data_IF_017128138123
#
_entry.id   IF_017128138123
#
_cell.length_a   1.000
_cell.length_b   1.000
_cell.length_c   1.000
_cell.angle_alpha   90.00
_cell.angle_beta   90.00
_cell.angle_gamma   90.00
#
_symmetry.space_group_name_H-M   'P 1'
#
loop_
_entity.id
_entity.type
_entity.pdbx_description
1 polymer ?
#
# COMPACT_ATOMS: atom_id res chain seq x y z
N UNK A 1 -36.13 14.27 6.74
CA UNK A 1 -35.72 13.58 7.91
C UNK A 1 -33.90 13.28 8.60
N UNK A 2 -33.68 14.22 9.70
CA UNK A 2 -32.34 14.50 10.01
C UNK A 2 -31.42 14.55 8.91
N UNK A 3 -31.03 16.14 8.62
CA UNK A 3 -29.69 16.57 8.02
C UNK A 3 -28.78 15.93 9.08
N UNK A 4 -28.14 15.19 8.99
CA UNK A 4 -26.44 15.32 9.60
C UNK A 4 -25.60 15.70 8.68
N UNK A 5 -25.12 17.36 8.66
CA UNK A 5 -24.08 17.70 8.21
C UNK A 5 -22.92 16.57 8.74
N UNK A 6 -22.45 15.54 8.32
CA UNK A 6 -21.51 14.47 8.64
C UNK A 6 -19.77 15.51 8.41
N UNK A 7 -19.32 16.13 9.44
CA UNK A 7 -18.17 16.61 9.36
C UNK A 7 -16.92 15.72 8.61
N UNK A 8 -16.82 16.55 7.41
CA UNK A 8 -15.94 15.69 6.64
C UNK A 8 -14.52 15.37 6.92
N UNK A 9 -14.22 16.79 7.49
CA UNK A 9 -12.30 15.87 8.35
C UNK A 9 -12.68 14.94 9.00
N UNK A 10 -13.63 14.14 9.93
CA UNK A 10 -13.64 13.25 10.28
C UNK A 10 -13.80 11.94 9.83
N UNK A 11 -14.52 11.96 8.85
CA UNK A 11 -14.56 10.74 8.13
C UNK A 11 -13.10 10.62 6.80
N UNK A 12 -12.56 11.18 6.68
CA UNK A 12 -11.43 11.22 5.94
C UNK A 12 -9.93 11.03 7.18
N UNK A 13 -10.31 11.45 8.25
CA UNK A 13 -8.99 11.07 9.20
C UNK A 13 -9.75 9.26 9.21
N UNK A 14 -10.93 9.20 9.50
CA UNK A 14 -11.29 7.28 9.72
C UNK A 14 -11.08 7.00 8.69
N UNK A 15 -10.84 7.06 7.34
CA UNK A 15 -10.18 6.70 5.72
C UNK A 15 -9.04 6.00 6.08
N UNK A 16 -8.30 7.56 6.77
CA UNK A 16 -6.42 7.48 6.80
C UNK A 16 -6.16 6.38 7.98
N UNK A 17 -7.20 5.97 8.81
CA UNK A 17 -6.69 5.60 10.52
C UNK A 17 -7.59 4.31 10.29
N UNK A 18 -8.34 4.08 8.81
CA UNK A 18 -8.44 2.52 8.61
C UNK A 18 -7.33 2.19 7.47
N UNK A 19 -7.12 3.01 6.73
CA UNK A 19 -5.82 2.69 5.76
C UNK A 19 -4.54 2.35 6.72
N UNK A 20 -3.93 2.92 7.86
CA UNK A 20 -2.74 2.37 8.45
C UNK A 20 -3.39 1.62 9.45
N UNK A 21 -4.27 1.22 10.18
CA UNK A 21 -5.13 -0.06 11.27
C UNK A 21 -4.68 -1.23 9.92
N UNK A 22 -5.25 -1.09 8.69
CA UNK A 22 -5.26 -2.44 8.38
C UNK A 22 -3.57 -2.74 8.12
N UNK A 23 -2.69 -1.27 7.25
CA UNK A 23 -1.41 -1.77 7.30
C UNK A 23 -0.92 -2.43 8.79
N UNK A 24 -1.33 -2.07 10.28
CA UNK A 24 -0.63 -2.24 11.20
C UNK A 24 -1.26 -3.94 11.29
N UNK A 25 -2.24 -3.91 11.38
CA UNK A 25 -2.91 -5.60 10.93
C UNK A 25 -2.25 -6.18 10.23
N UNK A 26 -2.42 -6.12 9.25
CA UNK A 26 -1.21 -7.16 7.98
C UNK A 26 0.61 -7.15 8.36
N UNK A 27 0.95 -6.12 8.99
CA UNK A 27 1.89 -5.98 9.79
C UNK A 27 2.41 -6.98 10.91
N UNK A 28 1.11 -7.18 11.50
CA UNK A 28 1.42 -8.02 12.60
C UNK A 28 1.24 -9.66 12.53
N UNK A 29 -0.15 -9.41 11.59
CA UNK A 29 -0.04 -11.15 10.73
C UNK A 29 0.98 -11.48 10.09
N UNK A 30 2.40 -10.66 9.29
CA UNK A 30 3.31 -10.95 8.90
C UNK A 30 4.32 -11.08 9.88
N UNK A 31 4.24 -11.35 11.12
CA UNK A 31 5.17 -11.98 12.18
C UNK A 31 5.59 -13.49 11.55
N UNK A 32 6.37 -13.94 10.50
CA UNK A 32 7.03 -15.27 10.46
C UNK A 32 7.61 -15.25 11.36
N UNK A 33 8.09 -16.49 12.33
CA UNK A 33 9.02 -16.44 13.15
C UNK A 33 10.16 -16.89 12.38
N UNK A 34 11.57 -15.79 12.73
CA UNK A 34 12.52 -16.10 11.99
C UNK A 34 12.79 -17.35 11.57
N UNK A 35 13.19 -18.32 10.29
CA UNK A 35 13.49 -19.66 10.44
C UNK A 35 14.99 -19.37 10.93
N UNK A 36 15.38 -19.68 11.51
CA UNK A 36 17.38 -19.54 11.85
C UNK A 36 17.67 -20.76 11.05
N UNK A 37 18.44 -19.88 9.79
CA UNK A 37 19.07 -20.81 9.10
C UNK A 37 20.19 -21.70 9.77
N UNK A 38 20.29 -22.57 9.99
CA UNK A 38 21.31 -23.40 10.18
C UNK A 38 22.29 -24.11 9.27
N UNK A 39 23.57 -23.92 10.15
CA UNK A 39 24.79 -24.37 8.25
C UNK A 39 25.20 -25.33 7.79
N UNK A 40 24.84 -25.42 6.58
CA UNK A 40 24.72 -26.70 6.22
C UNK A 40 26.30 -27.87 6.04
N UNK A 41 26.14 -28.76 7.04
CA UNK A 41 26.94 -29.80 6.85
C UNK A 41 25.73 -31.11 5.85
N UNK A 42 26.93 -31.71 5.22
CA UNK A 42 26.89 -32.89 3.83
C UNK A 42 26.01 -33.70 4.67
N UNK A 43 25.00 -33.92 4.78
CA UNK A 43 24.95 -34.93 6.11
C UNK A 43 24.17 -36.28 4.78
N UNK A 44 24.57 -37.66 5.85
CA UNK A 44 24.32 -38.64 5.02
C UNK A 44 22.76 -39.09 4.73
N UNK A 45 22.31 -40.24 3.92
CA UNK A 45 20.79 -40.75 3.60
C UNK A 45 19.86 -41.18 4.30
N UNK A 46 20.21 -40.38 5.73
CA UNK A 46 18.79 -40.49 6.79
C UNK A 46 18.15 -39.08 6.89
N UNK A 47 18.57 -38.22 5.79
CA UNK A 47 17.85 -37.06 5.61
C UNK A 47 16.48 -36.44 4.59
N UNK A 48 15.97 -37.48 4.60
CA UNK A 48 14.79 -37.71 3.70
C UNK A 48 13.53 -37.29 4.06
N UNK A 49 13.36 -37.51 5.33
CA UNK A 49 12.03 -36.56 6.13
C UNK A 49 12.22 -35.36 5.79
N UNK A 50 12.99 -34.66 6.21
CA UNK A 50 12.97 -33.28 5.91
C UNK A 50 12.79 -32.46 4.82
N UNK A 51 12.07 -32.91 3.72
CA UNK A 51 11.60 -32.77 2.52
C UNK A 51 10.42 -33.20 2.03
N UNK A 52 9.36 -34.04 2.96
CA UNK A 52 8.36 -34.64 2.83
C UNK A 52 7.28 -33.92 3.33
N UNK A 53 6.10 -33.58 2.83
CA UNK A 53 4.85 -33.43 2.87
C UNK A 53 4.13 -33.29 4.07
N UNK A 54 3.75 -32.73 5.49
CA UNK A 54 3.96 -33.69 6.97
C UNK A 54 1.97 -33.70 6.46
N UNK A 55 1.47 -34.93 7.01
CA UNK A 55 0.11 -35.43 6.83
C UNK A 55 -0.12 -35.90 8.21
N UNK A 56 -1.66 -35.28 8.61
CA UNK A 56 -2.11 -35.23 10.16
C UNK A 56 -3.20 -34.13 10.38
N UNK A 57 -3.58 -34.40 11.17
CA UNK A 57 -4.65 -33.72 11.74
C UNK A 57 -4.47 -31.96 12.02
N UNK A 58 -3.13 -31.94 12.14
CA UNK A 58 -2.16 -30.75 12.99
C UNK A 58 -1.67 -29.84 11.47
N UNK A 59 -2.15 -30.62 10.42
CA UNK A 59 -0.84 -29.85 8.88
C UNK A 59 -2.16 -30.20 7.83
N UNK A 60 -3.40 -30.92 8.16
CA UNK A 60 -4.43 -30.58 6.97
C UNK A 60 -5.47 -29.34 7.58
N UNK A 61 -5.61 -29.08 6.40
CA UNK A 61 -7.16 -28.01 6.90
C UNK A 61 -8.38 -28.65 7.03
N UNK A 62 -9.75 -28.76 7.97
CA UNK A 62 -10.89 -28.88 7.95
C UNK A 62 -11.38 -28.68 6.40
N UNK A 63 -12.22 -29.38 5.97
CA UNK A 63 -12.75 -29.58 4.67
C UNK A 63 -14.31 -29.57 5.24
N UNK A 64 -14.66 -27.75 5.27
CA UNK A 64 -15.93 -27.63 5.03
C UNK A 64 -16.84 -28.30 4.24
N UNK A 65 -18.32 -28.88 5.32
CA UNK A 65 -18.93 -29.82 4.18
C UNK A 65 -19.75 -28.33 2.88
N UNK A 66 -20.02 -29.50 1.94
CA UNK A 66 -20.77 -28.57 1.16
C UNK A 66 -21.92 -28.19 0.95
N UNK A 67 -21.77 -26.96 1.54
CA UNK A 67 -23.34 -25.96 1.89
C UNK A 67 -23.63 -25.96 0.00
N UNK A 68 -24.66 -26.63 -0.40
CA UNK A 68 -25.48 -26.54 -1.78
C UNK A 68 -25.05 -25.27 -2.27
N UNK A 69 -26.85 -25.28 -2.64
CA UNK A 69 -27.02 -23.64 -3.08
C UNK A 69 -26.63 -22.72 -2.08
N UNK A 70 -26.02 -21.76 -2.77
CA UNK A 70 -25.57 -20.34 -1.36
C UNK A 70 -26.84 -19.71 -1.06
N UNK A 71 -27.15 -19.95 0.03
CA UNK A 71 -28.59 -19.50 0.27
C UNK A 71 -28.70 -17.58 0.09
N UNK A 72 -29.53 -17.14 0.18
CA UNK A 72 -29.86 -15.48 -0.37
C UNK A 72 -29.16 -14.75 0.45
N UNK A 73 -29.61 -15.71 2.16
CA UNK A 73 -28.57 -14.97 3.12
C UNK A 73 -26.66 -15.23 3.11
N UNK A 74 -26.11 -16.20 2.85
CA UNK A 74 -24.67 -15.95 2.09
C UNK A 74 -24.25 -15.31 1.38
N UNK A 75 -25.57 -14.62 0.41
CA UNK A 75 -25.52 -13.61 -0.31
C UNK A 75 -25.71 -12.09 0.15
N UNK A 76 -26.08 -11.92 1.09
CA UNK A 76 -26.39 -10.56 2.06
C UNK A 76 -25.33 -10.62 2.56
N UNK A 77 -24.49 -11.87 3.17
CA UNK A 77 -23.40 -11.51 4.33
C UNK A 77 -21.86 -11.27 2.99
N UNK A 78 -21.86 -10.19 3.14
CA UNK A 78 -20.92 -8.84 2.81
C UNK A 78 -20.13 -9.04 4.02
N UNK A 79 -18.97 -10.09 4.10
CA UNK A 79 -17.83 -10.00 5.57
C UNK A 79 -18.35 -8.52 5.64
N UNK A 80 -18.50 -7.96 7.02
CA UNK A 80 -18.46 -6.94 7.60
C UNK A 80 -17.03 -6.46 7.74
N UNK A 81 -15.49 -6.99 6.98
CA UNK A 81 -14.27 -7.17 6.70
C UNK A 81 -14.06 -6.10 5.11
N UNK A 82 -15.27 -6.29 4.40
CA UNK A 82 -15.17 -6.04 3.23
C UNK A 82 -15.98 -5.01 3.05
N UNK A 83 -15.71 -4.12 2.02
CA UNK A 83 -16.49 -2.76 1.43
C UNK A 83 -15.97 -2.67 -0.18
N UNK A 84 -17.14 -2.46 -0.64
CA UNK A 84 -17.12 -2.23 -2.27
C UNK A 84 -16.22 -0.77 -2.65
N UNK A 85 -15.38 -0.90 -3.32
CA UNK A 85 -14.40 0.46 -3.93
C UNK A 85 -14.31 0.71 -4.95
N UNK A 86 -15.27 -0.57 -6.22
CA UNK A 86 -15.40 0.15 -7.38
C UNK A 86 -16.68 -0.93 -7.63
N UNK A 87 -17.87 -0.33 -8.70
CA UNK A 87 -18.42 -1.12 -9.42
C UNK A 87 -18.90 -0.50 -10.58
N UNK A 88 -18.30 -1.59 -11.14
CA UNK A 88 -18.35 -1.70 -13.40
C UNK A 88 -19.36 -1.64 -13.98
N UNK A 89 -20.37 -2.01 -13.40
CA UNK A 89 -22.05 -1.38 -13.79
C UNK A 89 -22.76 -0.56 -13.79
N UNK A 90 -21.94 0.47 -12.53
CA UNK A 90 -22.43 1.63 -12.56
C UNK A 90 -21.26 2.88 -13.22
N UNK A 91 -20.27 2.44 -14.13
CA UNK A 91 -19.19 3.17 -14.42
C UNK A 91 -20.19 4.28 -15.79
N UNK A 92 -20.03 5.13 -15.36
CA UNK A 92 -20.28 6.55 -16.39
C UNK A 92 -19.68 6.01 -18.18
N UNK A 93 -20.01 6.75 -19.44
CA UNK A 93 -19.18 6.60 -19.97
C UNK A 93 -17.71 7.39 -20.52
N UNK A 94 -17.43 6.19 -21.26
CA UNK A 94 -15.51 6.41 -20.96
C UNK A 94 -15.14 7.63 -21.36
N UNK A 95 -16.06 8.26 -22.37
CA UNK A 95 -15.87 9.74 -22.96
C UNK A 95 -15.60 10.49 -21.61
N UNK A 96 -17.03 10.39 -20.81
CA UNK A 96 -17.48 11.45 -19.63
C UNK A 96 -16.65 11.04 -18.60
N UNK A 97 -15.86 9.81 -17.67
CA UNK A 97 -14.87 9.06 -17.43
C UNK A 97 -13.47 9.56 -17.64
N UNK A 98 -13.24 9.94 -18.62
CA UNK A 98 -11.82 10.37 -19.33
C UNK A 98 -11.76 12.18 -19.06
N UNK A 99 -12.72 12.65 -19.20
CA UNK A 99 -12.73 14.39 -18.97
C UNK A 99 -13.11 14.69 -17.60
N UNK A 100 -13.47 13.64 -16.53
CA UNK A 100 -13.84 13.62 -15.45
C UNK A 100 -12.04 13.38 -14.87
N UNK A 101 -11.47 12.51 -15.10
CA UNK A 101 -10.10 12.40 -14.73
C UNK A 101 -9.38 13.20 -15.27
N UNK A 102 -9.18 14.33 -16.13
CA UNK A 102 -8.29 14.69 -16.53
C UNK A 102 -8.65 16.44 -15.97
N UNK A 103 -9.53 16.59 -15.77
CA UNK A 103 -10.32 17.87 -14.48
C UNK A 103 -9.65 17.40 -13.17
N UNK A 104 -9.92 16.52 -12.73
CA UNK A 104 -9.11 16.09 -11.20
C UNK A 104 -7.65 15.93 -11.44
N UNK A 105 -6.64 15.85 -12.37
CA UNK A 105 -5.45 15.84 -12.21
C UNK A 105 -5.47 17.23 -12.02
N UNK A 106 -5.90 18.19 -12.98
CA UNK A 106 -5.82 19.64 -12.60
C UNK A 106 -5.58 19.76 -11.64
N UNK A 107 -6.79 19.55 -10.60
CA UNK A 107 -6.98 19.74 -9.31
C UNK A 107 -5.92 19.00 -7.97
N UNK A 108 -4.84 17.99 -9.29
CA UNK A 108 -3.76 17.34 -8.10
C UNK A 108 -4.46 16.39 -7.32
N UNK A 109 -5.12 15.65 -8.06
CA UNK A 109 -5.38 14.16 -8.10
C UNK A 109 -5.30 13.16 -8.49
N UNK A 110 -4.80 11.96 -8.38
CA UNK A 110 -4.28 10.85 -8.37
C UNK A 110 -5.57 10.33 -9.30
N UNK A 111 -5.36 9.30 -10.10
CA UNK A 111 -6.80 8.97 -11.02
C UNK A 111 -7.55 7.86 -9.72
N UNK A 112 -6.33 6.98 -9.17
CA UNK A 112 -7.26 6.17 -7.69
C UNK A 112 -8.09 6.98 -7.06
N UNK A 113 -8.02 9.08 -6.73
CA UNK A 113 -8.16 9.13 -5.96
C UNK A 113 -9.72 9.35 -6.01
N UNK A 114 -9.42 9.93 -7.23
CA UNK A 114 -10.68 10.76 -8.58
C UNK A 114 -11.65 9.75 -8.35
N UNK A 115 -11.20 8.70 -8.89
CA UNK A 115 -12.24 7.37 -8.94
C UNK A 115 -12.67 7.09 -7.37
N UNK A 116 -12.22 6.87 -6.47
CA UNK A 116 -12.71 6.44 -4.74
C UNK A 116 -14.12 7.75 -4.78
N UNK A 117 -13.90 9.46 -4.91
CA UNK A 117 -14.52 10.11 -5.05
C UNK A 117 -15.73 10.04 -5.67
N UNK A 118 -15.56 9.67 -6.74
CA UNK A 118 -16.41 9.54 -7.94
C UNK A 118 -17.56 8.18 -7.60
N UNK A 119 -16.44 7.17 -7.05
CA UNK A 119 -17.59 6.40 -6.29
C UNK A 119 -18.86 6.74 -5.23
N UNK A 120 -17.70 7.67 -4.38
CA UNK A 120 -18.56 7.87 -3.12
C UNK A 120 -19.94 9.00 -3.45
N UNK A 121 -19.78 9.42 -4.56
CA UNK A 121 -20.86 10.21 -5.79
C UNK A 121 -21.57 9.18 -6.24
N UNK A 122 -21.72 7.86 -6.09
CA UNK A 122 -22.59 7.20 -6.39
C UNK A 122 -22.39 7.09 -7.92
N UNK A 123 -21.42 7.32 -8.82
CA UNK A 123 -20.84 7.53 -9.98
C UNK A 123 -21.68 8.91 -10.52
N UNK A 124 -22.25 9.74 -9.80
CA UNK A 124 -22.51 10.82 -10.25
C UNK A 124 -21.38 12.03 -10.93
N UNK A 125 -20.92 12.35 -12.04
CA UNK A 125 -20.25 12.96 -12.27
C UNK A 125 -19.93 14.22 -11.88
N UNK A 126 -21.30 15.52 -12.17
CA UNK A 126 -21.39 16.56 -11.62
C UNK A 126 -20.98 16.73 -10.02
N UNK A 127 -21.64 16.11 -9.14
CA UNK A 127 -21.15 15.87 -7.65
C UNK A 127 -19.74 16.00 -7.16
N UNK A 128 -19.41 14.91 -8.28
CA UNK A 128 -17.92 14.81 -7.74
C UNK A 128 -17.16 15.62 -7.99
N UNK A 129 -17.27 16.77 -9.49
CA UNK A 129 -16.49 17.66 -9.86
C UNK A 129 -16.76 19.10 -9.04
N UNK A 130 -17.83 19.31 -8.41
CA UNK A 130 -18.28 20.26 -7.59
C UNK A 130 -17.39 20.14 -6.18
N UNK A 131 -17.49 18.59 -5.75
CA UNK A 131 -16.62 18.75 -4.72
C UNK A 131 -15.02 18.04 -5.06
N UNK A 132 -14.44 17.66 -5.91
CA UNK A 132 -12.99 17.93 -6.09
C UNK A 132 -12.02 19.26 -5.82
N UNK A 133 -12.64 20.20 -5.21
CA UNK A 133 -11.93 21.61 -5.12
C UNK A 133 -11.90 21.74 -3.48
N UNK A 134 -12.94 20.77 -2.88
CA UNK A 134 -13.39 20.71 -1.10
C UNK A 134 -12.28 19.50 -0.23
N UNK A 135 -12.03 18.72 -1.49
CA UNK A 135 -11.03 17.36 -0.68
C UNK A 135 -9.99 16.99 -1.33
N UNK A 136 -9.19 18.36 -1.56
CA UNK A 136 -7.59 18.16 -2.08
C UNK A 136 -6.68 17.48 -1.04
N UNK A 137 -6.06 16.47 -1.49
CA UNK A 137 -5.12 15.43 -0.74
C UNK A 137 -4.35 15.98 -0.05
N UNK A 138 -3.76 16.18 0.82
CA UNK A 138 -2.68 16.36 1.44
C UNK A 138 -1.69 15.85 1.40
N UNK A 139 -0.81 15.17 0.51
CA UNK A 139 0.39 14.88 0.49
C UNK A 139 0.87 14.71 1.54
N UNK A 140 1.81 13.50 1.90
CA UNK A 140 2.80 13.22 2.75
C UNK A 140 4.07 13.75 2.32
N UNK A 141 4.09 15.31 1.87
CA UNK A 141 5.31 15.56 1.57
C UNK A 141 6.41 15.83 2.55
N UNK A 142 7.85 15.10 1.66
CA UNK A 142 8.96 14.73 2.18
C UNK A 142 9.64 16.09 2.26
N UNK A 143 10.16 16.34 3.24
CA UNK A 143 11.10 17.36 2.97
C UNK A 143 12.68 16.86 2.46
N UNK A 144 13.03 17.66 2.18
CA UNK A 144 14.79 17.14 1.38
C UNK A 144 15.31 16.90 1.90
N UNK A 145 15.52 17.71 3.33
CA UNK A 145 16.06 17.13 4.20
C UNK A 145 15.99 15.64 4.63
N UNK A 146 14.38 14.92 4.64
CA UNK A 146 14.36 13.89 5.24
C UNK A 146 14.55 13.03 4.18
N UNK A 147 14.23 12.96 3.00
CA UNK A 147 14.93 12.40 1.52
C UNK A 147 16.39 12.23 1.42
N UNK A 148 17.17 13.19 2.01
CA UNK A 148 18.59 12.71 1.27
C UNK A 148 19.29 12.17 2.87
N UNK A 149 18.39 12.20 4.38
CA UNK A 149 18.85 11.38 5.42
C UNK A 149 18.54 9.89 5.42
N UNK A 150 17.52 9.93 4.68
CA UNK A 150 16.58 8.29 3.87
C UNK A 150 17.59 8.08 3.03
N UNK A 151 18.22 8.63 1.97
CA UNK A 151 19.19 7.98 1.01
C UNK A 151 20.46 7.63 1.52
N UNK A 152 20.92 8.20 2.65
CA UNK A 152 22.66 8.14 3.06
C UNK A 152 21.82 7.09 4.06
N UNK A 153 20.75 7.12 4.83
CA UNK A 153 20.95 5.75 5.48
C UNK A 153 20.46 3.74 4.79
N UNK A 154 19.83 4.29 3.37
CA UNK A 154 19.75 3.02 2.74
C UNK A 154 21.16 2.33 1.75
N UNK A 155 21.88 3.20 2.03
CA UNK A 155 23.31 3.27 0.95
C UNK A 155 24.00 2.57 2.11
N UNK A 156 23.72 3.15 3.23
CA UNK A 156 25.38 2.33 4.26
C UNK A 156 25.11 1.14 4.69
N UNK A 157 26.23 0.67 4.48
CA UNK A 157 26.02 -0.66 5.20
C UNK A 157 25.83 -1.32 6.78
N UNK A 158 24.78 -1.83 6.35
CA UNK A 158 24.04 -3.11 5.84
C UNK A 158 22.82 -1.76 4.52
N UNK A 159 23.24 -2.28 3.38
CA UNK A 159 22.27 -1.63 2.75
C UNK A 159 20.47 -2.27 2.64
N UNK A 160 19.50 -1.85 2.49
CA UNK A 160 18.02 -1.47 2.63
C UNK A 160 18.11 -1.54 4.30
N UNK A 161 18.78 -1.19 5.01
CA UNK A 161 18.25 -1.19 6.22
C UNK A 161 17.78 -0.27 6.94
N UNK A 162 15.83 -0.50 6.81
CA UNK A 162 14.88 0.16 7.03
C UNK A 162 14.48 0.42 8.64
N UNK A 163 15.23 -0.24 9.29
CA UNK A 163 15.23 -0.11 10.93
C UNK A 163 15.82 1.14 11.18
N UNK A 164 17.48 1.41 10.57
CA UNK A 164 17.91 2.05 10.80
C UNK A 164 17.67 4.26 10.39
N UNK A 165 16.89 3.54 8.73
CA UNK A 165 16.28 4.40 8.24
C UNK A 165 14.87 5.22 8.91
N UNK A 166 14.19 4.52 9.67
CA UNK A 166 13.00 4.52 10.88
C UNK A 166 13.69 5.59 11.75
N UNK A 167 14.85 5.83 11.96
CA UNK A 167 15.69 5.85 13.14
C UNK A 167 16.00 7.56 12.59
N UNK A 168 16.50 7.39 11.52
CA UNK A 168 16.97 8.86 10.93
C UNK A 168 15.55 10.00 10.67
N UNK A 169 14.59 9.30 10.60
CA UNK A 169 13.14 9.91 10.25
C UNK A 169 12.14 9.34 11.28
N UNK A 170 12.29 9.72 12.34
CA UNK A 170 11.63 9.47 13.64
C UNK A 170 10.33 9.99 13.60
N UNK A 171 9.78 11.06 12.85
CA UNK A 171 8.11 11.41 12.70
C UNK A 171 7.60 10.42 11.79
N UNK A 172 7.97 9.53 10.75
CA UNK A 172 7.71 8.86 9.32
C UNK A 172 7.26 7.54 9.51
N UNK A 173 6.22 7.13 9.60
CA UNK A 173 5.53 5.93 9.59
C UNK A 173 6.71 5.06 8.78
N UNK A 174 6.54 3.35 9.23
CA UNK A 174 7.63 2.76 8.40
C UNK A 174 6.93 2.39 7.31
N UNK A 175 5.39 2.50 6.78
CA UNK A 175 5.00 2.35 5.44
C UNK A 175 5.02 3.28 4.85
N UNK A 176 5.41 4.56 4.87
CA UNK A 176 5.92 5.97 4.26
C UNK A 176 7.40 5.75 3.88
N UNK A 177 8.22 5.34 4.83
CA UNK A 177 9.40 5.08 4.37
C UNK A 177 9.82 4.04 3.07
N UNK A 178 8.97 2.90 3.56
CA UNK A 178 8.94 1.60 2.73
C UNK A 178 8.41 2.50 1.07
N UNK A 179 7.11 2.88 1.37
CA UNK A 179 6.60 3.83 -0.17
C UNK A 179 8.00 4.79 -1.08
N UNK A 180 8.27 5.24 0.28
CA UNK A 180 9.65 6.53 -0.64
C UNK A 180 10.38 5.78 -1.28
N UNK A 181 10.83 4.35 -0.66
CA UNK A 181 12.10 3.35 -1.21
C UNK A 181 11.64 3.23 -2.57
N UNK A 182 10.22 2.68 -2.73
CA UNK A 182 9.84 2.16 -4.31
C UNK A 182 9.46 2.85 -4.92
N UNK A 183 9.35 4.37 -4.68
CA UNK A 183 8.59 5.28 -5.78
C UNK A 183 9.95 5.88 -6.19
N UNK A 184 11.21 5.80 -5.56
CA UNK A 184 12.84 6.69 -6.17
C UNK A 184 13.72 5.21 -6.42
N UNK A 185 13.65 3.65 -5.85
CA UNK A 185 14.41 3.03 -6.16
C UNK A 185 14.44 1.89 -6.49
N UNK A 186 13.12 1.72 -7.60
CA UNK A 186 13.04 0.72 -8.70
C UNK A 186 13.40 1.28 -10.32
N UNK A 187 14.85 1.11 -10.25
CA UNK A 187 15.79 -0.13 -10.88
C UNK A 187 16.86 -0.47 -9.92
N UNK A 188 17.35 -0.46 -8.64
CA UNK A 188 18.12 -1.55 -8.37
C UNK A 188 18.14 -2.50 -8.31
N UNK A 189 18.78 -2.79 -9.63
CA UNK A 189 20.03 -4.14 -9.59
C UNK A 189 21.26 -3.76 -9.00
N UNK A 190 21.65 -3.65 -7.91
CA UNK A 190 22.80 -3.17 -7.57
C UNK A 190 24.00 -3.29 -7.90
N UNK A 191 24.49 -2.48 -8.85
CA UNK A 191 25.79 -2.10 -9.77
C UNK A 191 26.62 -2.33 -8.44
N UNK A 192 27.56 -2.94 -8.66
CA UNK A 192 28.72 -2.71 -8.01
C UNK A 192 29.12 -1.47 -7.73
N UNK A 193 29.72 -0.61 -6.55
CA UNK A 193 29.98 0.47 -6.21
C UNK A 193 30.99 1.11 -7.37
N UNK A 194 30.91 1.60 -8.35
CA UNK A 194 31.63 2.30 -9.49
C UNK A 194 31.55 3.79 -9.30
N UNK A 195 32.28 4.46 -9.86
CA UNK A 195 33.05 5.92 -9.56
C UNK A 195 32.11 6.90 -9.88
N UNK A 196 30.54 6.02 -9.86
CA UNK A 196 29.42 7.35 -10.29
C UNK A 196 28.50 6.68 -9.14
N UNK A 197 28.86 6.72 -7.90
CA UNK A 197 28.03 6.08 -6.63
C UNK A 197 27.47 7.57 -6.81
N UNK A 198 27.39 8.59 -6.17
CA UNK A 198 27.19 10.05 -6.18
C UNK A 198 26.17 10.57 -6.56
N UNK A 199 26.31 10.03 -8.29
CA UNK A 199 25.50 10.23 -9.33
C UNK A 199 24.21 9.43 -9.27
N UNK A 200 24.64 8.21 -8.79
CA UNK A 200 22.91 6.99 -8.43
C UNK A 200 22.02 7.68 -6.87
N UNK A 201 22.37 8.48 -6.30
CA UNK A 201 22.18 9.17 -5.14
C UNK A 201 21.12 10.51 -5.27
N UNK A 202 21.86 10.95 -6.56
CA UNK A 202 21.37 12.15 -6.86
C UNK A 202 20.16 12.17 -7.89
N UNK A 203 20.45 10.54 -8.74
CA UNK A 203 19.18 10.02 -9.22
C UNK A 203 18.01 9.90 -8.78
N UNK A 204 18.26 9.08 -7.29
CA UNK A 204 17.04 8.97 -6.85
C UNK A 204 16.74 10.02 -6.29
N UNK A 205 17.09 11.19 -5.85
CA UNK A 205 17.09 12.11 -5.40
C UNK A 205 15.56 12.91 -6.29
N UNK A 206 16.49 12.89 -7.81
CA UNK A 206 15.24 13.80 -8.62
C UNK A 206 14.78 12.72 -9.30
N UNK A 207 14.19 11.67 -8.93
CA UNK A 207 13.37 11.15 -8.86
C UNK A 207 12.30 11.28 -7.85
N UNK A 208 12.59 11.70 -6.61
CA UNK A 208 11.83 11.80 -5.73
C UNK A 208 10.98 13.40 -5.63
N UNK A 209 11.99 13.80 -6.00
CA UNK A 209 11.13 15.57 -7.03
C UNK A 209 10.14 15.42 -8.19
N UNK A 210 10.62 14.34 -8.94
CA UNK A 210 9.78 14.32 -10.18
C UNK A 210 8.16 13.48 -9.65
N UNK A 211 8.75 12.92 -8.77
CA UNK A 211 7.03 12.18 -8.68
C UNK A 211 6.37 12.94 -7.50
N UNK A 212 6.98 14.27 -6.97
CA UNK A 212 5.64 15.25 -6.26
C UNK A 212 5.99 14.74 -4.60
N UNK A 213 7.31 14.04 -4.38
CA UNK A 213 7.10 13.49 -3.31
C UNK A 213 7.81 14.62 -2.21
N UNK A 214 8.56 15.78 -2.86
CA UNK A 214 9.66 16.49 -2.04
C UNK A 214 8.65 18.04 -2.46
#
# INVERSE_FOLDING_TARGET
LRTHKFDADSVFLVFIYHFYATYAYIREMIKRPAVVKAPKTYKSRKSQEDGCSRVGINFQAEIPEHAGKISNDDKKNFSSKEFIVWAPNLQPNLQELSSYLEFAKQHQYTQELALILLHWHNYNISDAIDDIPNYVPVYNKWTKGEVKKFLRCIDSKPRKNFVEAKKTVPGRHMGDICALYYAIAAPFKARTRNKYHSELIEQCFSRAVRNGLV
#
